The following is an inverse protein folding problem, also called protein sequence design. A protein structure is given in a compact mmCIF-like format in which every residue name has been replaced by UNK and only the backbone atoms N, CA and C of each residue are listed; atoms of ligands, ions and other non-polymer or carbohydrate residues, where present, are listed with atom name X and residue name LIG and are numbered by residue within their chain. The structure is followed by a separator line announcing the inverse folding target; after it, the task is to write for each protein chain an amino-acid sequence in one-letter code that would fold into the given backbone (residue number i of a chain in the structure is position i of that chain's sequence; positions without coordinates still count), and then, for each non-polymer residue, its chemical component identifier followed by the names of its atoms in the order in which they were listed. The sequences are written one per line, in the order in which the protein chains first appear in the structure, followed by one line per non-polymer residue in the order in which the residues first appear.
data_IF_846503482271
#
_entry.id   IF_846503482271
#
_cell.length_a   1.000
_cell.length_b   1.000
_cell.length_c   1.000
_cell.angle_alpha   90.00
_cell.angle_beta   90.00
_cell.angle_gamma   90.00
#
_symmetry.space_group_name_H-M   'P 1'
#
loop_
_entity.id
_entity.type
_entity.pdbx_description
1 polymer ?
#
# COMPACT_ATOMS: atom_id res chain seq x y z
N UNK A 1 33.57 21.18 19.32
CA UNK A 1 33.16 20.11 18.79
C UNK A 1 31.80 19.59 19.00
N UNK A 2 30.55 20.05 18.73
CA UNK A 2 29.41 19.48 18.73
C UNK A 2 29.49 18.43 17.92
N UNK A 3 29.15 17.31 19.26
CA UNK A 3 28.46 16.03 18.37
C UNK A 3 27.29 16.16 17.53
N UNK A 4 27.22 15.90 16.44
CA UNK A 4 26.37 15.13 15.22
C UNK A 4 25.73 14.38 16.34
N UNK A 5 23.91 15.14 16.72
CA UNK A 5 23.17 14.44 17.16
C UNK A 5 22.25 13.84 16.27
N UNK A 6 22.75 12.37 16.15
CA UNK A 6 21.57 11.74 14.70
C UNK A 6 20.50 11.64 15.04
N UNK A 7 19.62 12.42 14.54
CA UNK A 7 18.23 12.94 14.23
C UNK A 7 17.61 11.31 13.77
N UNK A 8 17.34 10.95 14.89
CA UNK A 8 16.65 9.44 14.77
C UNK A 8 15.05 9.98 13.94
N UNK A 9 14.85 9.61 12.91
CA UNK A 9 13.54 9.54 12.43
C UNK A 9 12.07 9.60 13.19
N UNK A 10 11.60 10.45 13.11
CA UNK A 10 9.83 9.96 14.41
C UNK A 10 8.95 9.07 13.28
N UNK A 11 9.74 8.93 12.15
CA UNK A 11 8.85 7.58 10.82
C UNK A 11 9.52 7.26 10.25
N UNK A 12 9.72 5.97 10.13
CA UNK A 12 10.60 5.03 9.51
C UNK A 12 10.30 4.07 8.75
N UNK A 13 9.67 4.21 7.64
CA UNK A 13 9.48 2.89 6.28
C UNK A 13 10.35 2.50 5.64
N UNK A 14 10.63 1.18 5.17
CA UNK A 14 11.50 0.22 4.71
C UNK A 14 10.56 -0.85 4.13
N UNK A 15 10.95 -0.79 2.69
CA UNK A 15 10.24 -1.42 1.37
C UNK A 15 8.86 -1.68 1.90
N UNK A 16 8.08 -1.08 1.86
CA UNK A 16 6.68 -1.19 2.20
C UNK A 16 5.84 -1.65 0.87
N UNK A 17 5.11 -2.88 0.73
CA UNK A 17 4.08 -3.11 -0.17
C UNK A 17 2.90 -3.10 0.03
N UNK A 18 1.74 -2.50 -0.40
CA UNK A 18 0.74 -2.59 -0.58
C UNK A 18 0.13 -2.91 -1.25
N UNK A 19 -0.33 -4.72 -1.32
CA UNK A 19 -1.74 -5.00 -2.23
C UNK A 19 -3.09 -5.18 -1.57
N UNK A 20 -3.93 -5.04 -2.83
CA UNK A 20 -5.83 -5.06 -2.48
C UNK A 20 -6.24 -6.40 -3.28
N UNK A 21 -6.84 -7.09 -2.82
CA UNK A 21 -7.36 -8.16 -3.71
C UNK A 21 -8.75 -7.84 -3.61
N UNK A 22 -9.30 -7.80 -5.15
CA UNK A 22 -10.54 -8.12 -5.49
C UNK A 22 -11.20 -8.86 -5.67
N UNK A 23 -12.58 -9.53 -5.64
CA UNK A 23 -12.63 -11.09 -6.17
C UNK A 23 -13.77 -10.83 -7.46
N UNK A 24 -13.04 -11.72 -8.14
CA UNK A 24 -13.45 -11.34 -9.10
C UNK A 24 -15.04 -11.83 -9.42
N UNK A 25 -16.10 -11.20 -10.26
CA UNK A 25 -17.38 -11.42 -10.25
C UNK A 25 -17.62 -12.11 -11.73
N UNK A 26 -17.64 -13.32 -11.83
CA UNK A 26 -18.25 -14.17 -12.85
C UNK A 26 -19.47 -14.30 -13.10
N UNK A 27 -19.55 -13.92 -13.94
CA UNK A 27 -21.83 -14.21 -14.56
C UNK A 27 -21.67 -15.47 -15.36
N UNK A 28 -23.04 -16.30 -14.79
CA UNK A 28 -23.44 -17.25 -15.66
C UNK A 28 -24.27 -17.85 -14.65
N UNK A 29 -25.19 -18.45 -14.95
CA UNK A 29 -26.45 -19.45 -14.18
C UNK A 29 -25.55 -20.95 -13.05
N UNK A 30 -24.35 -21.05 -13.76
CA UNK A 30 -23.95 -21.75 -12.30
C UNK A 30 -22.43 -21.16 -11.72
N UNK A 31 -21.89 -19.99 -12.17
CA UNK A 31 -20.95 -19.05 -11.77
C UNK A 31 -21.33 -18.94 -10.32
N UNK A 32 -22.72 -18.69 -9.21
CA UNK A 32 -22.74 -18.17 -8.38
C UNK A 32 -22.15 -19.26 -7.41
N UNK A 33 -22.56 -20.62 -7.64
CA UNK A 33 -21.84 -21.29 -6.89
C UNK A 33 -20.67 -22.13 -7.11
N UNK A 34 -19.98 -22.13 -8.46
CA UNK A 34 -18.31 -22.17 -8.36
C UNK A 34 -18.02 -21.15 -7.88
N UNK A 35 -18.35 -20.01 -7.59
CA UNK A 35 -17.61 -18.45 -6.97
C UNK A 35 -17.77 -18.75 -5.28
N UNK A 36 -18.71 -19.90 -4.87
CA UNK A 36 -18.69 -19.70 -3.15
C UNK A 36 -17.88 -20.87 -2.64
N UNK A 37 -17.21 -21.78 -3.78
CA UNK A 37 -16.15 -23.02 -3.73
C UNK A 37 -15.14 -22.32 -3.99
N UNK A 38 -14.75 -21.56 -5.20
CA UNK A 38 -13.52 -21.21 -5.17
C UNK A 38 -13.44 -19.98 -5.91
N UNK A 39 -13.23 -18.78 -4.71
CA UNK A 39 -13.57 -17.27 -5.65
C UNK A 39 -12.13 -17.10 -6.15
N UNK A 40 -12.24 -16.22 -7.31
CA UNK A 40 -10.73 -15.77 -8.11
C UNK A 40 -10.28 -14.13 -7.30
N UNK A 41 -9.21 -14.00 -7.12
CA UNK A 41 -8.73 -12.71 -6.59
C UNK A 41 -8.22 -12.02 -8.04
N UNK A 42 -8.48 -10.42 -8.38
CA UNK A 42 -7.22 -9.34 -9.00
C UNK A 42 -6.59 -9.43 -7.73
N UNK A 43 -5.03 -9.11 -8.33
CA UNK A 43 -4.21 -8.16 -7.45
C UNK A 43 -4.20 -7.02 -7.57
N UNK A 44 -4.35 -5.98 -6.72
CA UNK A 44 -3.51 -4.79 -7.22
C UNK A 44 -3.15 -4.22 -6.30
N UNK A 45 -1.28 -3.81 -6.70
CA UNK A 45 -0.72 -3.15 -5.85
C UNK A 45 -1.03 -1.70 -5.64
N UNK A 46 -0.98 -1.41 -4.85
CA UNK A 46 -1.24 0.14 -4.18
C UNK A 46 0.34 1.01 -3.90
N UNK A 47 1.45 0.32 -3.36
CA UNK A 47 2.40 1.05 -3.16
C UNK A 47 3.25 -0.22 -3.24
N UNK A 48 4.50 0.01 -3.63
CA UNK A 48 5.74 -0.96 -4.24
C UNK A 48 6.69 -0.62 -3.54
N UNK A 49 7.41 -1.46 -2.49
CA UNK A 49 8.61 -1.45 -2.08
C UNK A 49 9.14 0.16 -1.40
N UNK A 50 8.33 0.80 -0.90
CA UNK A 50 8.75 2.12 -0.79
C UNK A 50 9.27 2.43 0.66
N UNK A 51 10.29 2.69 0.55
CA UNK A 51 11.04 3.64 1.86
C UNK A 51 11.78 4.60 1.95
N UNK A 52 11.14 5.46 3.28
CA UNK A 52 11.57 6.69 3.24
C UNK A 52 11.33 6.97 4.82
N UNK A 53 12.00 8.01 5.19
CA UNK A 53 12.16 8.84 6.76
C UNK A 53 12.16 9.94 6.54
N UNK A 54 10.50 10.27 7.90
CA UNK A 54 10.48 11.59 8.20
C UNK A 54 10.58 12.32 9.69
N UNK A 55 11.40 12.98 9.88
CA UNK A 55 12.06 13.58 10.91
C UNK A 55 10.94 14.80 11.90
N UNK A 56 11.30 15.14 12.91
CA UNK A 56 10.95 15.38 13.54
C UNK A 56 10.76 16.84 13.51
N UNK A 57 9.63 17.82 13.20
CA UNK A 57 9.07 19.59 12.16
C UNK A 57 9.01 19.29 10.91
N UNK A 58 9.55 18.05 10.12
CA UNK A 58 9.54 17.98 9.12
C UNK A 58 7.78 17.53 8.42
N UNK A 59 7.41 18.79 7.44
CA UNK A 59 5.91 18.38 6.79
C UNK A 59 6.23 17.84 5.63
N UNK A 60 5.44 17.00 5.04
CA UNK A 60 5.03 16.03 4.00
C UNK A 60 4.05 16.00 3.72
N UNK A 61 3.75 16.49 2.16
CA UNK A 61 2.57 16.18 1.21
C UNK A 61 2.94 14.43 0.88
N UNK A 62 1.60 13.91 0.55
CA UNK A 62 1.68 12.78 -0.26
C UNK A 62 1.26 13.33 -1.61
N UNK A 63 1.64 12.96 -2.57
CA UNK A 63 0.47 13.91 -3.62
C UNK A 63 0.60 12.45 -5.02
N UNK A 64 -0.40 12.65 -5.59
CA UNK A 64 -0.74 11.83 -6.59
C UNK A 64 -1.82 11.38 -7.17
N UNK A 65 -1.96 11.24 -8.56
CA UNK A 65 -3.34 10.83 -9.62
C UNK A 65 -4.60 9.85 -8.33
N UNK A 66 -5.39 10.24 -9.11
CA UNK A 66 -7.04 9.07 -8.32
C UNK A 66 -5.87 7.70 -8.51
N UNK A 67 -6.68 6.61 -7.76
CA UNK A 67 -5.87 5.51 -7.53
C UNK A 67 -4.62 5.09 -7.16
N UNK A 68 -3.75 5.84 -6.76
CA UNK A 68 -2.05 5.97 -6.71
C UNK A 68 -1.25 5.45 -5.46
N UNK A 69 -2.47 4.69 -4.94
CA UNK A 69 -2.64 4.18 -3.40
C UNK A 69 -2.07 5.05 -2.34
N UNK A 70 -2.55 6.62 -2.13
CA UNK A 70 -2.32 7.60 -1.51
C UNK A 70 -3.03 7.61 -0.06
N UNK A 71 -3.99 6.66 0.19
CA UNK A 71 -5.43 6.31 0.79
C UNK A 71 -4.67 4.91 0.99
#
# INVERSE_FOLDING_TARGET
MEAQVVKVPIIQVKNLTKVFKTAVRKTGRFSALHSLINPEYIEKTAVDSISFNINKGEIVGYIGPNGAGKS
#
